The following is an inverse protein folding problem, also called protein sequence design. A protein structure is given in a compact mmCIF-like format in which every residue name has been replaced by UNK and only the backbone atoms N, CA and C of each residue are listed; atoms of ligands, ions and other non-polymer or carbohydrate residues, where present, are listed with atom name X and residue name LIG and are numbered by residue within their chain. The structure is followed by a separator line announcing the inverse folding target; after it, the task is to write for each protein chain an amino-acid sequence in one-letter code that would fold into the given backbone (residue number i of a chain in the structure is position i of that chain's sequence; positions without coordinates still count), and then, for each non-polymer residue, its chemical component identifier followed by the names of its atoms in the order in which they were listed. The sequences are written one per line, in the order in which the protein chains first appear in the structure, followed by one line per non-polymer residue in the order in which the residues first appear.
data_IF_553123604783
#
_entry.id   IF_553123604783
#
_cell.length_a   1.000
_cell.length_b   1.000
_cell.length_c   1.000
_cell.angle_alpha   90.00
_cell.angle_beta   90.00
_cell.angle_gamma   90.00
#
_symmetry.space_group_name_H-M   'P 1'
#
loop_
_entity.id
_entity.type
_entity.pdbx_description
1 polymer ?
#
# COMPACT_ATOMS: atom_id res chain seq x y z
N UNK A 1 -6.65 -7.67 -4.77
CA UNK A 1 -7.21 -7.28 -3.31
C UNK A 1 -7.96 -5.98 -3.35
N UNK A 2 -9.38 -5.81 -2.64
CA UNK A 2 -9.78 -4.66 -2.68
C UNK A 2 -8.83 -3.53 -1.62
N UNK A 3 -9.25 -2.40 -1.53
CA UNK A 3 -8.47 -1.10 -0.25
C UNK A 3 -8.39 -1.88 1.09
N UNK A 4 -9.21 -2.39 1.43
CA UNK A 4 -9.30 -2.79 2.91
C UNK A 4 -8.57 -4.15 3.28
N UNK A 5 -8.73 -4.64 2.25
CA UNK A 5 -8.03 -6.09 2.43
C UNK A 5 -6.60 -6.41 2.18
N UNK A 6 -6.27 -4.54 1.71
CA UNK A 6 -4.48 -4.75 1.71
C UNK A 6 -4.20 -3.58 2.68
N UNK A 7 -4.95 -3.19 3.44
CA UNK A 7 -4.92 -2.44 4.65
C UNK A 7 -4.40 -3.56 6.02
N UNK A 8 -5.67 -4.48 6.06
CA UNK A 8 -6.00 -5.53 6.93
C UNK A 8 -4.61 -6.37 6.57
N UNK A 9 -4.16 -6.63 5.82
CA UNK A 9 -2.66 -7.27 5.57
C UNK A 9 -1.37 -6.80 6.03
N UNK A 10 -1.23 -5.54 5.48
CA UNK A 10 -0.53 -4.13 5.96
C UNK A 10 -0.75 -4.87 7.27
N UNK A 11 -1.44 -4.43 8.53
CA UNK A 11 -1.31 -4.71 9.61
C UNK A 11 -1.06 -5.43 9.90
N UNK A 12 -1.87 -6.69 9.53
CA UNK A 12 -1.60 -8.52 9.99
C UNK A 12 0.39 -9.00 10.09
N UNK A 13 0.80 -7.93 9.02
CA UNK A 13 2.50 -8.68 8.32
C UNK A 13 2.39 -9.42 7.69
N UNK A 14 0.74 -9.76 7.10
CA UNK A 14 0.98 -11.01 5.67
C UNK A 14 1.08 -10.80 4.44
N UNK A 15 1.89 -11.93 3.53
CA UNK A 15 2.21 -11.41 2.14
C UNK A 15 0.82 -10.75 1.78
N UNK A 16 1.13 -10.10 0.88
CA UNK A 16 -0.31 -9.53 -0.21
C UNK A 16 0.44 -9.09 -1.15
N UNK A 17 -0.41 -8.99 -2.57
CA UNK A 17 -0.39 -7.96 -3.63
C UNK A 17 -1.94 -7.33 -4.10
N UNK A 18 -1.50 -6.41 -4.30
CA UNK A 18 -3.02 -5.54 -4.30
C UNK A 18 -2.68 -4.16 -5.02
N UNK A 19 -3.78 -3.84 -5.48
CA UNK A 19 -4.03 -2.35 -5.88
C UNK A 19 -4.70 -1.31 -5.28
N UNK A 20 -3.80 -0.19 -5.06
CA UNK A 20 -4.87 1.05 -3.92
C UNK A 20 -5.38 1.52 -4.78
N UNK A 21 -6.23 2.51 -4.11
CA UNK A 21 -7.27 3.10 -5.34
C UNK A 21 -6.71 4.39 -5.66
N UNK A 22 -5.64 4.49 -5.86
CA UNK A 22 -5.04 5.77 -6.90
C UNK A 22 -4.64 4.62 -7.68
N UNK A 23 -4.66 3.24 -8.09
CA UNK A 23 -4.00 2.73 -9.11
C UNK A 23 -2.43 2.37 -8.38
N UNK A 24 -1.76 2.22 -7.45
CA UNK A 24 -0.90 1.87 -7.47
C UNK A 24 -1.05 0.31 -6.87
N UNK A 25 0.04 -0.48 -7.17
CA UNK A 25 0.35 -1.72 -7.39
C UNK A 25 1.63 -1.75 -5.98
N UNK A 26 1.08 -2.86 -4.55
CA UNK A 26 1.78 -2.75 -3.64
C UNK A 26 1.89 -4.60 -3.57
N UNK A 27 2.87 -4.29 -3.03
CA UNK A 27 3.30 -6.11 -2.96
C UNK A 27 4.40 -6.31 -1.16
N UNK A 28 3.91 -7.36 -0.93
CA UNK A 28 4.84 -7.70 0.75
C UNK A 28 4.83 -9.21 0.38
N UNK A 29 6.14 -9.70 -0.41
CA UNK A 29 6.71 -11.30 -0.52
C UNK A 29 6.52 -11.96 0.74
N UNK A 30 7.50 -11.46 1.96
CA UNK A 30 7.57 -12.21 3.53
C UNK A 30 6.69 -11.75 4.07
N UNK A 31 6.15 -13.18 5.37
CA UNK A 31 5.68 -12.51 6.62
C UNK A 31 6.65 -10.76 6.80
N UNK A 32 5.93 -9.86 7.75
CA UNK A 32 6.64 -8.61 8.47
C UNK A 32 7.56 -8.05 7.57
N UNK A 33 7.59 -8.34 6.02
CA UNK A 33 9.04 -7.94 5.30
C UNK A 33 8.03 -6.45 4.97
N UNK A 34 8.97 -5.49 4.15
CA UNK A 34 8.94 -4.62 3.98
C UNK A 34 7.91 -4.39 2.62
N UNK A 35 7.06 -3.83 2.80
CA UNK A 35 6.05 -3.59 1.60
C UNK A 35 6.61 -2.87 0.33
N UNK A 36 6.39 -3.21 -0.75
CA UNK A 36 7.04 -2.80 -2.18
C UNK A 36 5.83 -2.15 -2.93
N UNK A 37 6.40 -1.20 -3.48
CA UNK A 37 5.05 -0.10 -4.52
C UNK A 37 5.91 -0.42 -5.98
N UNK A 38 5.15 -0.61 -6.93
CA UNK A 38 5.74 -0.52 -8.44
C UNK A 38 5.59 0.66 -8.46
N UNK A 39 6.56 0.99 -9.16
CA UNK A 39 6.79 2.42 -10.26
C UNK A 39 7.76 2.39 -11.47
N UNK A 40 7.24 3.07 -13.06
CA UNK A 40 8.48 2.57 -13.80
C UNK A 40 8.94 0.68 -14.10
N UNK A 41 8.25 0.15 -14.02
CA UNK A 41 8.46 -1.42 -13.78
C UNK A 41 9.92 -1.85 -12.87
N UNK A 42 10.17 -0.82 -11.81
CA UNK A 42 10.51 -1.30 -10.41
C UNK A 42 9.66 -1.61 -9.39
N UNK A 43 10.10 -2.27 -8.43
CA UNK A 43 9.24 -2.40 -7.35
C UNK A 43 10.88 -2.05 -6.21
N UNK A 44 10.36 -0.77 -5.77
CA UNK A 44 10.77 0.12 -4.98
C UNK A 44 10.15 -0.42 -3.41
N UNK A 45 10.81 -0.55 -2.45
CA UNK A 45 10.57 -0.69 -1.02
C UNK A 45 9.83 0.53 -0.27
N UNK A 46 8.72 0.71 0.15
CA UNK A 46 8.24 1.75 0.91
C UNK A 46 9.00 2.51 2.18
N UNK A 47 9.60 4.11 2.16
CA UNK A 47 10.05 3.99 3.09
C UNK A 47 8.93 3.48 4.78
N UNK A 48 7.88 3.80 4.43
CA UNK A 48 6.45 3.76 5.33
C UNK A 48 6.40 2.24 5.35
N UNK A 49 6.57 1.84 6.87
CA UNK A 49 5.82 0.59 7.39
C UNK A 49 4.72 0.58 8.37
N UNK A 50 4.20 -0.64 8.35
CA UNK A 50 2.59 -0.34 9.27
C UNK A 50 1.71 0.45 9.26
N UNK A 51 1.55 1.49 10.41
CA UNK A 51 0.80 2.09 10.81
C UNK A 51 1.18 3.63 9.95
N UNK A 52 2.05 4.01 9.56
CA UNK A 52 2.80 5.35 8.99
C UNK A 52 2.38 4.76 7.54
N UNK A 53 2.41 3.65 7.07
CA UNK A 53 2.25 3.67 5.37
C UNK A 53 0.71 3.19 4.91
N UNK A 54 -0.39 3.15 5.95
CA UNK A 54 -1.83 3.18 6.44
C UNK A 54 -2.00 4.15 6.44
N UNK A 55 -1.31 5.40 6.98
CA UNK A 55 -1.75 6.74 7.20
C UNK A 55 -1.43 7.25 5.73
N UNK A 56 -0.57 6.74 5.11
CA UNK A 56 0.21 7.34 3.54
C UNK A 56 -1.21 7.10 2.56
N UNK A 57 -1.55 6.04 2.84
CA UNK A 57 -2.82 5.30 1.75
C UNK A 57 -3.71 6.07 2.07
N UNK A 58 -4.41 6.43 3.38
CA UNK A 58 -4.86 7.25 3.54
C UNK A 58 -5.01 8.68 3.18
N UNK A 59 -4.44 9.36 3.21
CA UNK A 59 -4.19 10.73 2.78
C UNK A 59 -4.10 10.91 1.37
N UNK A 60 -3.55 9.94 0.57
CA UNK A 60 -3.15 9.97 -1.02
C UNK A 60 -5.12 9.89 -1.06
N UNK A 61 -5.81 8.83 -0.46
CA UNK A 61 -6.79 8.44 -0.63
C UNK A 61 -8.08 10.18 -1.03
N UNK A 62 -8.12 10.78 0.55
CA UNK A 62 -8.65 11.60 0.70
C UNK A 62 -8.34 13.44 -0.65
N UNK A 63 -6.83 13.34 -0.23
CA UNK A 63 -6.30 14.32 -1.89
C UNK A 63 -7.12 14.33 -3.28
N UNK A 64 -7.48 13.20 -3.45
CA UNK A 64 -8.36 12.83 -4.69
C UNK A 64 -10.00 13.14 -4.15
N UNK A 65 -9.96 13.57 -3.46
CA UNK A 65 -11.93 13.83 -2.88
C UNK A 65 -12.12 15.52 -3.29
N UNK A 66 -11.04 15.76 -2.93
CA UNK A 66 -11.45 17.84 -3.15
C UNK A 66 -10.50 18.69 -4.48
N UNK A 67 -10.72 17.80 -5.27
CA UNK A 67 -9.65 17.46 -6.83
C UNK A 67 -10.83 17.52 -7.64
N UNK A 68 -12.33 17.28 -7.87
CA UNK A 68 -13.06 16.78 -9.04
C UNK A 68 -14.14 17.69 -9.35
#
# INVERSE_FOLDING_TARGET
MTHEQIRDAIRSGWPFFGVSRQGQVLARYVPFGPVFRWKQNQMIPTPLQGEDLLWWLQANDEDEAEGG
#
